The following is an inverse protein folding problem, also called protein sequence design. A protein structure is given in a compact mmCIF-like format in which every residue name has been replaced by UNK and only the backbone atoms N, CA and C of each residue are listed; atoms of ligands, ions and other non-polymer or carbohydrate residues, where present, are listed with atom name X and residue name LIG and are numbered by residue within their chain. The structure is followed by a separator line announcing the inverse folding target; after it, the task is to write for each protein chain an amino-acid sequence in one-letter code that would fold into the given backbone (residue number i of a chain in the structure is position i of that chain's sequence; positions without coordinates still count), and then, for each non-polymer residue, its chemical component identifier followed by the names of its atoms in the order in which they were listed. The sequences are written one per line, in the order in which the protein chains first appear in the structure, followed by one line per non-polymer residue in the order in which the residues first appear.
data_IF_592650202464
#
_entry.id   IF_592650202464
#
_cell.length_a   1.000
_cell.length_b   1.000
_cell.length_c   1.000
_cell.angle_alpha   90.00
_cell.angle_beta   90.00
_cell.angle_gamma   90.00
#
_symmetry.space_group_name_H-M   'P 1'
#
loop_
_entity.id
_entity.type
_entity.pdbx_description
1 polymer ?
#
# COMPACT_ATOMS: atom_id res chain seq x y z
N UNK A 1 15.40 -35.50 -22.42
CA UNK A 1 15.04 -35.14 -22.23
C UNK A 1 14.35 -33.99 -22.49
N UNK A 2 13.37 -33.43 -22.32
CA UNK A 2 12.47 -32.36 -22.97
C UNK A 2 13.03 -30.94 -22.96
N UNK A 3 13.02 -30.03 -23.82
CA UNK A 3 13.41 -28.86 -23.54
C UNK A 3 12.91 -28.05 -21.87
N UNK A 4 13.65 -28.02 -20.92
CA UNK A 4 13.57 -27.17 -19.78
C UNK A 4 12.75 -25.70 -20.07
N UNK A 5 11.46 -25.80 -20.47
CA UNK A 5 9.93 -24.93 -20.43
C UNK A 5 10.53 -23.71 -19.49
N UNK A 6 11.01 -22.71 -19.73
CA UNK A 6 11.56 -21.17 -19.49
C UNK A 6 10.44 -21.36 -18.38
N UNK A 7 10.79 -21.49 -17.40
CA UNK A 7 9.65 -21.65 -15.97
C UNK A 7 9.23 -20.14 -15.48
N UNK A 8 8.75 -19.49 -15.59
CA UNK A 8 8.08 -18.45 -15.08
C UNK A 8 8.64 -18.09 -13.60
N UNK A 9 9.36 -16.68 -13.84
CA UNK A 9 10.09 -16.24 -12.44
C UNK A 9 9.55 -15.21 -11.75
N UNK A 10 9.74 -14.76 -10.37
CA UNK A 10 9.28 -13.56 -9.85
C UNK A 10 9.72 -12.39 -10.68
N UNK A 11 10.78 -12.37 -11.50
CA UNK A 11 11.61 -11.23 -12.03
C UNK A 11 10.30 -11.17 -13.40
N UNK A 12 10.26 -11.99 -14.05
CA UNK A 12 9.42 -11.91 -14.97
C UNK A 12 7.60 -11.39 -15.02
N UNK A 13 7.37 -11.89 -13.41
CA UNK A 13 6.14 -11.17 -12.76
C UNK A 13 6.49 -10.12 -12.44
N UNK A 14 7.09 -9.33 -11.52
CA UNK A 14 7.31 -8.21 -11.53
C UNK A 14 7.44 -7.56 -12.78
N UNK A 15 8.07 -7.69 -13.63
CA UNK A 15 8.25 -6.98 -15.02
C UNK A 15 7.20 -6.47 -15.76
N UNK A 16 5.92 -7.85 -15.70
CA UNK A 16 5.03 -7.65 -16.36
C UNK A 16 4.23 -6.44 -15.49
N UNK A 17 3.68 -6.60 -14.22
CA UNK A 17 3.36 -5.43 -13.52
C UNK A 17 3.84 -4.46 -13.61
N UNK A 18 5.04 -3.86 -13.79
CA UNK A 18 5.87 -2.49 -14.26
C UNK A 18 5.46 -2.12 -15.90
N UNK A 19 5.73 -3.24 -16.32
CA UNK A 19 4.46 -3.03 -17.79
C UNK A 19 3.09 -2.39 -17.88
N UNK A 20 2.40 -2.92 -17.21
CA UNK A 20 1.17 -2.47 -16.73
C UNK A 20 0.61 -1.15 -16.53
N UNK A 21 1.89 -0.90 -15.17
CA UNK A 21 1.75 0.50 -15.13
C UNK A 21 1.86 1.14 -15.82
N UNK A 22 3.13 1.46 -16.66
CA UNK A 22 3.74 1.94 -17.59
C UNK A 22 2.58 2.25 -18.64
N UNK A 23 1.88 1.26 -19.02
CA UNK A 23 1.05 1.46 -20.09
C UNK A 23 -0.36 1.83 -19.62
N UNK A 24 -1.06 2.39 -18.54
CA UNK A 24 -2.02 2.81 -18.15
C UNK A 24 -1.68 4.38 -18.45
N UNK A 25 -2.98 5.09 -18.90
CA UNK A 25 -3.52 6.43 -19.43
C UNK A 25 -3.39 7.00 -18.17
N UNK A 26 -2.33 8.41 -18.19
CA UNK A 26 -2.58 9.08 -17.15
C UNK A 26 -3.62 9.72 -17.25
N UNK A 27 -4.41 9.54 -16.24
CA UNK A 27 -5.47 9.94 -16.12
C UNK A 27 -5.83 11.84 -15.91
N UNK A 28 -7.38 12.25 -16.54
CA UNK A 28 -6.65 13.23 -17.56
C UNK A 28 -7.09 14.54 -15.95
N UNK A 29 -5.77 14.67 -16.00
CA UNK A 29 -5.13 15.84 -15.56
C UNK A 29 -4.74 16.63 -16.26
N UNK A 30 -4.95 17.70 -16.87
CA UNK A 30 -5.08 18.86 -17.80
C UNK A 30 -3.82 19.80 -16.79
N UNK A 31 -2.49 19.69 -17.10
CA UNK A 31 -1.47 20.30 -16.29
C UNK A 31 -0.52 20.25 -17.29
N UNK A 32 -0.11 21.03 -17.79
CA UNK A 32 0.96 21.34 -19.26
C UNK A 32 2.37 21.86 -18.17
N UNK A 33 2.96 20.61 -17.51
CA UNK A 33 4.21 20.22 -16.80
C UNK A 33 5.13 19.62 -17.06
N UNK A 34 6.65 19.88 -17.72
CA UNK A 34 7.69 19.32 -18.29
C UNK A 34 7.61 17.40 -17.98
N UNK A 35 7.44 17.00 -18.82
CA UNK A 35 7.97 15.22 -18.73
C UNK A 35 8.97 14.93 -18.36
N UNK A 36 8.98 14.92 -17.05
CA UNK A 36 10.72 14.36 -16.75
C UNK A 36 10.03 12.85 -17.03
N UNK A 37 10.50 12.26 -18.25
CA UNK A 37 10.42 10.95 -18.59
C UNK A 37 11.31 9.59 -17.89
N UNK A 38 11.95 9.92 -17.18
CA UNK A 38 12.78 9.26 -15.99
C UNK A 38 11.81 8.65 -15.13
N UNK A 39 10.68 8.67 -14.57
CA UNK A 39 10.00 8.19 -13.00
C UNK A 39 8.89 7.02 -14.44
N UNK A 40 8.72 5.78 -13.59
CA UNK A 40 7.76 4.80 -13.95
C UNK A 40 6.26 5.57 -13.44
N UNK A 41 5.24 5.52 -14.51
CA UNK A 41 3.97 5.82 -14.24
C UNK A 41 3.65 5.27 -12.68
N UNK A 42 3.64 5.99 -11.34
CA UNK A 42 3.10 5.34 -10.00
C UNK A 42 1.68 5.03 -10.23
N UNK A 43 1.32 4.35 -9.11
CA UNK A 43 -0.17 4.25 -9.25
C UNK A 43 -0.88 5.07 -8.96
N UNK A 44 -2.25 5.39 -9.52
CA UNK A 44 -2.88 6.38 -8.70
C UNK A 44 -3.26 7.06 -7.42
N UNK A 45 -2.06 7.87 -7.17
CA UNK A 45 -1.95 8.80 -5.56
C UNK A 45 -2.56 10.03 -5.53
N UNK A 46 -3.73 10.04 -5.17
CA UNK A 46 -4.64 11.16 -4.98
C UNK A 46 -3.80 12.42 -3.93
N UNK A 47 -3.46 11.85 -2.66
CA UNK A 47 -2.60 12.55 -2.20
C UNK A 47 -1.60 13.90 -2.82
N UNK A 48 -0.64 12.67 -3.91
CA UNK A 48 0.16 13.39 -4.59
C UNK A 48 -0.59 14.36 -5.60
N UNK A 49 -1.56 14.03 -6.43
CA UNK A 49 -2.63 14.68 -7.13
C UNK A 49 -2.69 16.26 -6.50
N UNK A 50 -3.26 15.98 -5.20
CA UNK A 50 -3.66 17.46 -4.50
C UNK A 50 -2.14 18.12 -3.98
N UNK A 51 -1.14 17.06 -4.01
CA UNK A 51 -0.06 17.86 -3.15
C UNK A 51 0.79 18.99 -4.77
N UNK A 52 0.10 18.52 -6.47
CA UNK A 52 0.83 18.37 -7.62
C UNK A 52 0.19 19.97 -8.01
N UNK A 53 -1.20 20.15 -7.59
CA UNK A 53 -2.07 21.28 -7.55
C UNK A 53 -2.12 22.26 -6.18
N UNK A 54 -1.01 21.44 -5.30
CA UNK A 54 -1.15 23.05 -4.23
C UNK A 54 -1.99 22.92 -2.88
N UNK A 55 -3.01 22.02 -3.13
CA UNK A 55 -4.63 21.18 -2.31
C UNK A 55 -4.17 20.30 -1.00
N UNK A 56 -2.41 20.05 -1.32
CA UNK A 56 -3.03 19.22 0.28
C UNK A 56 -2.65 20.18 1.26
N UNK A 57 -3.38 19.57 2.41
CA UNK A 57 -3.95 19.92 3.75
C UNK A 57 -3.49 19.19 4.72
N UNK A 58 -3.40 19.75 5.95
CA UNK A 58 -2.85 18.88 7.23
C UNK A 58 -4.46 18.17 7.30
N UNK A 59 -5.69 18.10 7.01
CA UNK A 59 -6.52 17.52 7.10
C UNK A 59 -6.12 16.35 6.68
N UNK A 60 -5.92 16.01 5.14
CA UNK A 60 -5.62 14.93 5.06
C UNK A 60 -4.17 14.23 4.95
N UNK A 61 -3.45 14.87 6.05
CA UNK A 61 -2.18 14.33 6.23
C UNK A 61 -2.91 13.43 8.07
N UNK A 62 -4.29 14.16 8.47
CA UNK A 62 -4.41 13.49 9.51
C UNK A 62 -5.31 12.18 9.23
N UNK A 63 -6.37 12.45 7.76
CA UNK A 63 -6.87 11.15 7.54
C UNK A 63 -5.93 10.21 6.70
N UNK A 64 -4.81 10.40 6.41
CA UNK A 64 -3.96 9.61 5.94
C UNK A 64 -3.94 8.50 7.26
N UNK A 65 -3.17 9.33 8.18
CA UNK A 65 -3.13 8.31 9.64
C UNK A 65 -4.12 7.90 10.36
N UNK A 66 -4.89 8.21 10.20
CA UNK A 66 -6.54 7.35 10.46
C UNK A 66 -6.96 6.27 9.46
N UNK A 67 -6.45 6.39 7.97
CA UNK A 67 -7.06 5.36 7.28
C UNK A 67 -5.50 4.62 7.75
N UNK A 68 -4.82 4.43 7.87
CA UNK A 68 -3.14 3.87 7.73
C UNK A 68 -3.88 2.39 9.12
N UNK A 69 -4.25 3.30 10.11
CA UNK A 69 -4.37 2.91 11.63
C UNK A 69 -5.33 1.41 11.43
N UNK A 70 -5.90 1.59 10.47
CA UNK A 70 -7.08 0.11 9.76
C UNK A 70 -6.24 -0.56 9.61
N UNK A 71 -5.15 -0.64 8.74
CA UNK A 71 -4.66 -1.26 7.78
C UNK A 71 -3.56 -1.86 8.54
N UNK A 72 -2.70 -1.22 9.40
CA UNK A 72 -2.11 -2.22 10.15
C UNK A 72 -2.80 -3.33 11.06
N UNK A 73 -3.79 -3.08 11.38
CA UNK A 73 -4.46 -4.25 12.42
C UNK A 73 -5.01 -5.23 11.24
N UNK A 74 -5.27 -5.13 9.95
CA UNK A 74 -5.52 -6.41 8.91
C UNK A 74 -4.47 -6.85 8.52
N UNK A 75 -3.23 -6.27 8.30
CA UNK A 75 -1.93 -6.63 7.84
C UNK A 75 -1.41 -8.09 8.79
N UNK A 76 -1.54 -7.61 10.12
CA UNK A 76 -1.20 -8.49 11.05
C UNK A 76 -2.23 -9.73 11.42
N UNK A 77 -3.34 -9.98 10.71
CA UNK A 77 -3.94 -10.76 10.79
C UNK A 77 -3.96 -11.34 9.46
N UNK A 78 -3.68 -10.64 8.19
CA UNK A 78 -3.21 -11.72 6.90
C UNK A 78 -1.92 -12.16 7.20
N UNK A 79 -0.97 -11.43 7.87
CA UNK A 79 -0.07 -12.27 7.73
C UNK A 79 0.27 -13.60 8.59
N UNK A 80 0.05 -13.31 9.70
CA UNK A 80 -0.52 -14.65 10.85
C UNK A 80 -1.05 -15.90 10.25
N UNK A 81 -2.14 -15.50 9.59
CA UNK A 81 -2.86 -16.54 8.85
C UNK A 81 -1.82 -16.76 7.76
N UNK A 82 -1.09 -16.39 6.64
CA UNK A 82 -0.36 -16.49 6.01
C UNK A 82 0.78 -17.37 6.22
N UNK A 83 1.47 -17.10 7.23
CA UNK A 83 2.77 -17.89 7.93
C UNK A 83 2.01 -19.25 8.44
N UNK A 84 0.53 -19.38 8.96
CA UNK A 84 0.00 -20.60 9.27
C UNK A 84 -0.33 -21.51 7.62
N UNK A 85 -0.70 -20.68 6.86
CA UNK A 85 -1.41 -21.26 5.57
C UNK A 85 0.21 -21.78 4.42
N UNK A 86 1.31 -21.06 4.89
CA UNK A 86 2.49 -21.42 4.20
C UNK A 86 3.64 -21.60 5.25
N UNK A 87 3.43 -22.38 5.77
CA UNK A 87 4.74 -23.26 6.76
C UNK A 87 5.97 -23.40 6.22
N UNK A 88 6.40 -23.29 5.44
CA UNK A 88 7.51 -22.94 4.18
C UNK A 88 8.77 -22.31 4.49
N UNK A 89 9.95 -22.44 4.84
CA UNK A 89 11.34 -21.67 5.13
C UNK A 89 10.70 -20.09 4.82
N UNK A 90 10.93 -20.16 3.44
CA UNK A 90 10.90 -19.05 2.85
C UNK A 90 9.39 -17.90 3.05
N UNK A 91 8.64 -18.70 2.96
CA UNK A 91 7.08 -17.57 3.32
C UNK A 91 6.96 -17.56 4.75
N UNK A 92 7.64 -18.37 5.48
CA UNK A 92 7.14 -18.35 7.31
C UNK A 92 8.28 -16.68 7.53
N UNK A 93 9.94 -16.86 6.40
CA UNK A 93 10.89 -15.57 6.82
C UNK A 93 10.34 -14.39 6.48
N UNK A 94 9.43 -14.77 5.07
CA UNK A 94 8.56 -13.21 4.88
C UNK A 94 7.59 -12.65 5.54
N UNK A 95 6.54 -13.52 5.95
CA UNK A 95 5.76 -13.06 6.97
C UNK A 95 5.73 -12.29 8.28
N UNK A 96 6.80 -13.31 9.10
CA UNK A 96 7.41 -13.05 10.36
C UNK A 96 7.74 -11.74 10.25
N UNK A 97 8.78 -11.19 9.03
CA UNK A 97 9.54 -9.76 9.35
C UNK A 97 8.57 -8.78 8.83
N UNK A 98 7.56 -9.20 8.21
CA UNK A 98 6.35 -8.32 7.87
C UNK A 98 5.46 -8.32 9.24
N UNK A 99 4.84 -9.27 9.66
CA UNK A 99 4.31 -9.40 11.52
C UNK A 99 5.15 -8.29 12.34
N UNK A 100 6.31 -8.88 12.18
CA UNK A 100 7.27 -7.53 13.25
C UNK A 100 7.50 -6.11 12.88
N UNK A 101 7.78 -5.80 11.57
CA UNK A 101 7.75 -4.52 11.20
C UNK A 101 6.61 -3.75 11.14
N UNK A 102 4.93 -4.40 11.40
CA UNK A 102 4.39 -3.62 11.47
C UNK A 102 3.88 -3.48 13.20
N UNK A 103 4.23 -4.21 13.96
CA UNK A 103 3.83 -4.35 15.18
C UNK A 103 4.91 -3.51 16.01
N UNK A 104 6.14 -3.11 14.98
CA UNK A 104 6.83 -2.11 15.51
C UNK A 104 6.69 -0.70 14.90
N UNK A 105 6.09 -0.84 13.87
CA UNK A 105 5.48 0.57 13.39
C UNK A 105 4.40 1.21 14.38
N UNK A 106 3.75 0.15 14.93
CA UNK A 106 2.12 0.43 15.71
C UNK A 106 2.68 1.97 16.37
N UNK A 107 3.59 1.72 17.40
CA UNK A 107 4.21 3.08 18.33
C UNK A 107 3.84 4.72 17.44
N UNK A 108 5.20 4.09 16.47
CA UNK A 108 5.45 5.48 15.45
C UNK A 108 4.36 6.10 14.78
N UNK A 109 3.74 5.21 14.56
CA UNK A 109 2.30 5.79 13.73
C UNK A 109 1.08 6.69 14.89
N UNK A 110 1.05 5.60 16.26
CA UNK A 110 0.47 6.88 17.44
C UNK A 110 1.31 7.80 17.45
N UNK A 111 2.46 8.37 18.36
CA UNK A 111 3.01 9.10 17.94
C UNK A 111 3.26 10.29 16.56
N UNK A 112 3.40 9.93 15.31
CA UNK A 112 2.81 10.88 14.70
C UNK A 112 1.11 10.99 14.48
N UNK A 113 -0.01 10.28 14.90
CA UNK A 113 -0.98 10.97 15.15
C UNK A 113 -1.33 11.71 16.26
N UNK A 114 -0.88 11.96 17.46
CA UNK A 114 -0.23 12.53 18.52
C UNK A 114 -0.24 14.72 18.00
N UNK A 115 1.42 13.76 17.49
CA UNK A 115 1.75 15.03 16.60
C UNK A 115 1.09 16.20 15.39
N UNK A 116 0.07 15.05 15.08
CA UNK A 116 -0.88 15.81 14.03
C UNK A 116 -2.12 16.17 14.44
N UNK A 117 -1.93 16.33 16.08
CA UNK A 117 -3.32 16.73 17.21
C UNK A 117 -4.63 15.60 17.14
N UNK A 118 -4.37 14.31 16.66
CA UNK A 118 -5.32 13.12 16.78
C UNK A 118 -5.26 12.67 17.81
N UNK A 119 -6.20 12.29 18.51
CA UNK A 119 -6.67 11.56 19.88
C UNK A 119 -5.98 10.15 19.37
N UNK A 120 -6.17 8.93 20.58
CA UNK A 120 -6.64 7.66 20.16
C UNK A 120 -7.54 6.99 19.72
N UNK A 121 -8.79 7.66 20.61
CA UNK A 121 -9.66 7.55 20.03
C UNK A 121 -10.48 7.81 18.55
N UNK A 122 -9.29 9.43 17.62
CA UNK A 122 -9.56 9.46 16.16
C UNK A 122 -9.11 8.02 15.56
N UNK A 123 -8.31 7.09 16.36
CA UNK A 123 -7.35 6.10 15.31
C UNK A 123 -8.55 5.17 15.66
N UNK A 124 -9.06 4.80 16.65
CA UNK A 124 -10.09 3.31 16.78
C UNK A 124 -11.35 3.80 15.82
N UNK A 125 -12.05 5.54 15.65
CA UNK A 125 -13.16 5.89 14.97
C UNK A 125 -13.19 5.11 13.53
N UNK A 126 -13.57 3.99 12.88
CA UNK A 126 -14.08 3.43 12.16
C UNK A 126 -13.89 4.42 10.59
N UNK A 127 -13.26 4.85 10.01
CA UNK A 127 -13.70 5.76 8.70
C UNK A 127 -15.02 5.29 8.40
N UNK A 128 -15.90 6.35 7.78
CA UNK A 128 -17.30 6.16 7.17
C UNK A 128 -16.94 5.93 5.52
N UNK A 129 -16.03 5.88 4.64
CA UNK A 129 -15.85 6.17 3.78
C UNK A 129 -15.02 4.56 3.53
N UNK A 130 -16.17 3.52 2.49
CA UNK A 130 -15.74 2.50 1.85
C UNK A 130 -14.50 2.23 1.64
N UNK A 131 -13.48 3.04 0.46
CA UNK A 131 -12.18 3.02 -0.03
C UNK A 131 -11.54 3.30 1.12
N UNK A 132 -11.45 3.25 2.76
CA UNK A 132 -10.70 3.11 3.40
C UNK A 132 -10.61 1.68 3.57
N UNK A 133 -11.08 0.57 3.30
CA UNK A 133 -11.32 -0.54 3.72
C UNK A 133 -11.10 -1.77 2.39
N UNK A 134 -10.67 -0.96 1.30
CA UNK A 134 -10.80 -1.67 0.25
C UNK A 134 -9.16 -2.22 0.19
N UNK A 135 -8.02 -1.78 0.68
CA UNK A 135 -6.95 -2.55 0.90
C UNK A 135 -7.56 -3.61 1.49
N UNK A 136 -7.97 -3.09 2.93
CA UNK A 136 -8.12 -4.54 4.01
C UNK A 136 -9.23 -5.77 3.66
N UNK A 137 -10.00 -5.57 2.93
CA UNK A 137 -10.40 -6.31 1.91
C UNK A 137 -9.76 -7.15 1.08
N UNK A 138 -9.25 -6.30 -0.14
CA UNK A 138 -8.70 -7.86 -0.58
C UNK A 138 -7.00 -8.06 -0.32
N UNK A 139 -6.21 -7.67 0.73
CA UNK A 139 -5.30 -8.27 1.42
C UNK A 139 -5.97 -9.52 2.12
N UNK A 140 -7.26 -9.54 3.13
CA UNK A 140 -7.70 -10.69 3.58
C UNK A 140 -8.05 -11.45 2.63
N UNK A 141 -8.97 -10.98 1.74
CA UNK A 141 -9.12 -12.29 0.59
C UNK A 141 -8.11 -12.91 -0.18
N UNK A 142 -6.98 -11.73 -1.01
CA UNK A 142 -5.93 -12.72 -1.10
C UNK A 142 -5.06 -14.04 -0.34
N UNK A 143 -5.26 -13.25 1.64
CA UNK A 143 -4.34 -13.87 2.45
C UNK A 143 -5.36 -15.45 2.67
N UNK A 144 -7.00 -15.19 2.11
CA UNK A 144 -7.77 -16.80 2.40
C UNK A 144 -7.66 -17.72 1.21
N UNK A 145 -7.66 -17.01 0.37
CA UNK A 145 -8.24 -17.90 -1.57
C UNK A 145 -6.95 -18.04 -2.35
N UNK A 146 -5.52 -16.90 -1.98
CA UNK A 146 -4.81 -17.06 -2.70
C UNK A 146 -3.48 -18.17 -2.22
N UNK A 147 -2.76 -18.54 -3.58
CA UNK A 147 -1.40 -19.36 -3.57
C UNK A 147 -0.24 -18.67 -2.63
N UNK A 148 0.59 -19.16 -2.67
CA UNK A 148 2.08 -19.30 -1.64
C UNK A 148 2.66 -18.13 -2.97
N UNK A 149 2.73 -17.93 -3.98
CA UNK A 149 2.80 -16.97 -5.42
C UNK A 149 2.17 -15.80 -5.37
N UNK A 150 1.24 -16.13 -5.22
CA UNK A 150 -0.22 -14.93 -5.59
C UNK A 150 -0.06 -14.38 -3.87
N UNK A 151 0.19 -14.34 -2.71
CA UNK A 151 0.33 -13.67 -1.49
C UNK A 151 1.87 -13.04 -1.18
N UNK A 152 2.71 -13.95 -1.81
CA UNK A 152 4.53 -12.85 -1.78
C UNK A 152 4.16 -12.11 -2.95
N UNK A 153 3.67 -11.93 -3.78
CA UNK A 153 4.10 -11.52 -5.40
C UNK A 153 3.01 -9.49 -4.69
N UNK A 154 1.71 -10.12 -4.31
CA UNK A 154 0.86 -9.09 -3.98
C UNK A 154 1.52 -8.23 -2.61
N UNK A 155 2.50 -8.66 -1.68
CA UNK A 155 3.03 -8.30 -0.43
C UNK A 155 4.00 -7.45 -1.32
N UNK A 156 4.98 -8.56 -2.28
CA UNK A 156 5.67 -7.34 -3.41
C UNK A 156 5.25 -6.29 -3.76
N UNK A 157 4.06 -5.95 -3.83
CA UNK A 157 3.57 -5.13 -4.89
C UNK A 157 3.15 -4.06 -3.80
N UNK A 158 2.99 -4.37 -2.95
CA UNK A 158 2.47 -3.64 -1.43
C UNK A 158 3.52 -2.63 -1.27
N UNK A 159 4.72 -3.13 -0.53
CA UNK A 159 5.99 -2.49 -0.48
C UNK A 159 6.42 -1.88 -1.43
N UNK A 160 6.17 -1.89 -3.06
CA UNK A 160 7.29 -1.44 -3.96
C UNK A 160 6.07 -0.02 -4.08
N UNK A 161 4.74 -0.48 -3.96
CA UNK A 161 3.52 1.05 -4.48
C UNK A 161 3.54 1.73 -3.49
N UNK A 162 2.73 0.85 -1.82
CA UNK A 162 2.80 2.05 -1.00
C UNK A 162 3.70 2.51 -0.50
N UNK A 163 4.77 2.34 -0.04
CA UNK A 163 5.90 2.79 0.10
C UNK A 163 6.56 3.54 -0.39
N UNK A 164 6.79 2.89 -1.86
CA UNK A 164 7.30 4.14 -2.91
C UNK A 164 6.54 5.62 -3.14
N UNK A 165 5.02 5.17 -2.68
CA UNK A 165 3.69 6.44 -2.52
C UNK A 165 4.32 7.42 -1.30
N UNK A 166 4.66 6.31 -0.38
CA UNK A 166 4.42 7.36 1.01
C UNK A 166 6.04 8.24 0.93
N UNK A 167 7.10 7.43 0.50
CA UNK A 167 8.43 8.48 0.12
C UNK A 167 8.19 10.13 -0.86
N UNK A 168 7.26 9.30 -2.00
CA UNK A 168 7.03 10.22 -2.91
C UNK A 168 6.05 12.13 -2.21
N UNK A 169 4.89 11.18 -1.37
CA UNK A 169 4.23 12.33 -0.52
C UNK A 169 5.67 13.10 0.40
N UNK A 170 6.29 12.62 1.28
CA UNK A 170 7.15 12.96 2.36
C UNK A 170 7.86 14.25 1.38
N UNK A 171 8.52 13.50 0.14
CA UNK A 171 9.45 14.55 -0.50
C UNK A 171 8.37 15.96 -1.05
N UNK A 172 6.99 15.63 -1.62
CA UNK A 172 6.19 16.52 -1.89
C UNK A 172 6.05 17.36 -0.90
N UNK A 173 5.22 17.12 0.45
CA UNK A 173 5.42 17.74 1.29
C UNK A 173 6.60 18.79 2.25
N UNK A 174 7.23 18.10 1.85
CA UNK A 174 8.86 19.08 2.20
C UNK A 174 8.90 19.92 1.10
N UNK A 175 8.67 19.76 -0.04
CA UNK A 175 9.01 20.48 -1.48
C UNK A 175 7.70 21.82 -0.51
N UNK A 176 6.88 21.38 -0.83
CA UNK A 176 5.57 22.68 -1.29
C UNK A 176 4.27 22.19 -0.23
N UNK A 177 4.10 20.96 0.66
CA UNK A 177 2.96 20.74 1.17
C UNK A 177 2.49 21.66 2.32
N UNK A 178 1.50 21.32 3.27
CA UNK A 178 1.35 21.74 4.64
C UNK A 178 2.44 21.58 5.69
N UNK A 179 2.91 22.24 7.04
CA UNK A 179 3.58 21.93 7.64
C UNK A 179 3.28 20.57 7.92
N UNK A 180 4.02 19.82 8.58
CA UNK A 180 3.84 18.39 8.81
C UNK A 180 5.41 17.95 9.70
N UNK A 181 4.68 17.75 10.75
CA UNK A 181 5.73 17.15 11.95
C UNK A 181 7.02 15.98 11.99
N UNK A 182 7.38 16.32 12.36
CA UNK A 182 8.66 15.07 12.48
C UNK A 182 8.28 13.93 12.13
N UNK A 183 7.63 13.65 13.23
CA UNK A 183 7.09 11.89 13.60
C UNK A 183 6.40 11.58 11.95
N UNK A 184 5.21 13.00 11.55
CA UNK A 184 5.15 12.40 10.35
C UNK A 184 5.83 11.82 9.30
N UNK A 185 7.36 13.21 9.09
CA UNK A 185 8.20 12.63 8.03
C UNK A 185 9.03 11.49 7.95
N UNK A 186 9.46 11.24 9.96
CA UNK A 186 9.93 9.87 9.40
C UNK A 186 9.09 8.57 9.39
N UNK A 187 8.09 8.44 9.77
CA UNK A 187 6.81 7.58 9.91
C UNK A 187 6.77 7.04 8.50
N UNK A 188 6.22 7.96 7.59
CA UNK A 188 6.04 7.85 6.26
C UNK A 188 7.27 7.80 4.70
N UNK A 189 8.74 8.80 5.76
CA UNK A 189 9.55 8.28 4.67
C UNK A 189 10.97 7.44 4.73
N UNK A 190 10.14 6.14 5.72
CA UNK A 190 10.90 5.36 6.35
C UNK A 190 11.61 4.08 5.22
N UNK A 191 10.68 4.10 4.32
CA UNK A 191 11.07 3.40 2.82
C UNK A 191 11.09 1.49 2.66
N UNK A 192 11.55 1.26 1.69
CA UNK A 192 11.26 -0.53 1.96
C UNK A 192 12.91 -1.11 1.96
N UNK A 193 13.08 -1.40 2.89
CA UNK A 193 14.30 -2.29 2.66
C UNK A 193 14.63 -3.22 1.58
N UNK A 194 15.49 -2.78 0.99
CA UNK A 194 16.12 -4.09 -0.45
C UNK A 194 15.74 -5.70 -0.05
N UNK A 195 16.01 -6.06 1.55
CA UNK A 195 16.03 -7.59 1.80
C UNK A 195 14.81 -7.91 1.76
N UNK A 196 13.70 -7.00 2.36
CA UNK A 196 12.33 -7.62 2.37
C UNK A 196 11.42 -7.81 1.11
N UNK A 197 12.11 -7.01 0.05
CA UNK A 197 12.03 -7.13 -1.22
C UNK A 197 12.58 -8.42 -1.84
N UNK A 198 13.53 -8.79 -1.86
CA UNK A 198 14.31 -10.25 -2.13
C UNK A 198 13.54 -11.29 -1.29
N UNK A 199 13.23 -11.10 -0.32
CA UNK A 199 12.33 -11.94 0.63
C UNK A 199 11.36 -12.24 -0.10
N UNK A 200 10.67 -11.65 -0.72
CA UNK A 200 9.18 -11.55 -1.11
C UNK A 200 9.49 -12.41 -2.28
N UNK A 201 10.36 -12.04 -3.54
CA UNK A 201 10.98 -12.46 -4.72
C UNK A 201 10.98 -14.02 -4.46
N UNK A 202 11.87 -14.44 -3.28
CA UNK A 202 12.27 -15.49 -2.96
C UNK A 202 10.91 -16.52 -2.66
N UNK A 203 9.85 -16.09 -1.99
CA UNK A 203 8.62 -16.55 -1.68
C UNK A 203 7.65 -17.08 -3.08
N UNK A 204 8.17 -15.84 -3.87
CA UNK A 204 7.27 -16.16 -5.11
C UNK A 204 7.65 -17.01 -5.77
N UNK A 205 8.89 -17.43 -6.10
CA UNK A 205 9.44 -18.27 -6.41
C UNK A 205 9.87 -19.70 -6.18
N UNK A 206 9.49 -19.58 -4.87
CA UNK A 206 8.96 -20.82 -4.47
C UNK A 206 7.20 -21.23 -4.58
N UNK A 207 7.21 -20.53 -4.41
CA UNK A 207 5.34 -21.20 -4.71
C UNK A 207 5.17 -21.14 -6.21
N UNK A 208 5.73 -20.60 -7.40
CA UNK A 208 5.76 -21.27 -8.86
C UNK A 208 6.61 -22.56 -9.02
N UNK A 209 7.91 -22.78 -7.98
CA UNK A 209 8.31 -23.74 -8.54
C UNK A 209 7.13 -25.13 -7.65
N UNK A 210 6.31 -25.05 -6.56
CA UNK A 210 5.68 -25.61 -6.43
C UNK A 210 4.07 -26.09 -7.09
N UNK A 211 4.19 -25.35 -8.34
CA UNK A 211 3.39 -25.21 -9.31
C UNK A 211 1.88 -24.39 -8.91
N UNK A 212 2.38 -23.42 -8.19
CA UNK A 212 1.41 -21.75 -8.15
C UNK A 212 0.99 -21.25 -9.51
N UNK A 213 -0.19 -21.28 -10.12
CA UNK A 213 -0.21 -20.56 -11.27
C UNK A 213 0.36 -18.84 -11.46
N UNK A 214 0.92 -18.64 -12.03
CA UNK A 214 1.50 -17.13 -12.25
C UNK A 214 0.30 -16.28 -12.95
N UNK A 215 -0.68 -16.55 -13.62
CA UNK A 215 -1.42 -15.95 -13.81
C UNK A 215 -2.19 -15.50 -13.23
N UNK A 216 -3.03 -16.30 -11.96
CA UNK A 216 -3.60 -16.22 -10.35
C UNK A 216 -2.67 -15.07 -9.99
N UNK A 217 -1.46 -15.03 -9.85
CA UNK A 217 -0.21 -14.51 -8.79
C UNK A 217 -0.51 -13.36 -9.57
N UNK A 218 -0.67 -12.97 -10.89
CA UNK A 218 -0.66 -11.54 -11.64
C UNK A 218 -1.75 -10.95 -11.27
N UNK A 219 -2.82 -11.68 -11.20
CA UNK A 219 -4.32 -11.21 -11.07
C UNK A 219 -4.32 -10.60 -9.30
N UNK A 220 -3.90 -11.22 -8.58
CA UNK A 220 -4.21 -10.66 -7.46
C UNK A 220 -2.97 -9.41 -6.68
N UNK A 221 -2.03 -9.65 -7.23
CA UNK A 221 -1.06 -8.44 -7.14
C UNK A 221 -1.42 -7.23 -7.65
N UNK A 222 -2.17 -7.53 -9.19
CA UNK A 222 -2.66 -6.12 -9.84
C UNK A 222 -3.72 -5.77 -9.29
N UNK A 223 -5.12 -6.62 -8.37
CA UNK A 223 -6.37 -6.46 -7.61
C UNK A 223 -5.74 -5.29 -6.22
N UNK A 224 -4.42 -6.26 -5.39
CA UNK A 224 -4.34 -5.34 -4.50
C UNK A 224 -3.65 -3.73 -4.85
N UNK A 225 -3.00 -3.67 -5.93
CA UNK A 225 -2.42 -2.30 -6.36
C UNK A 225 -3.27 -1.62 -6.91
N UNK A 226 -4.59 -1.77 -7.37
CA UNK A 226 -6.09 -1.45 -7.16
C UNK A 226 -6.75 -0.86 -6.01
N UNK A 227 -6.42 -1.15 -4.63
CA UNK A 227 -7.10 -1.16 -3.68
C UNK A 227 -6.36 0.20 -2.82
N UNK A 228 -4.75 -0.27 -3.25
CA UNK A 228 -4.49 1.00 -2.88
C UNK A 228 -4.24 1.75 -3.66
N UNK A 229 -4.81 2.51 -4.96
CA UNK A 229 -5.29 3.30 -4.99
C UNK A 229 -6.34 4.23 -4.24
N UNK A 230 -7.26 3.17 -4.27
CA UNK A 230 -8.41 3.32 -3.16
C UNK A 230 -8.75 3.91 -1.99
N UNK A 231 -7.17 3.70 -1.27
CA UNK A 231 -6.83 3.78 0.20
C UNK A 231 -6.25 5.51 0.01
N UNK A 232 -5.58 5.64 -1.30
CA UNK A 232 -4.99 6.60 -1.21
C UNK A 232 -5.99 7.98 -1.68
N UNK A 233 -7.34 7.52 -2.70
CA UNK A 233 -8.68 8.26 -2.66
C UNK A 233 -9.13 8.47 -1.41
N UNK A 234 -9.28 7.11 -0.34
CA UNK A 234 -9.86 7.80 0.77
C UNK A 234 -9.53 8.41 1.76
N UNK A 235 -8.08 8.80 1.61
CA UNK A 235 -6.90 9.81 2.58
C UNK A 235 -7.39 11.06 1.98
N UNK A 236 -7.50 11.29 1.03
CA UNK A 236 -7.51 12.54 -0.05
C UNK A 236 -9.01 13.07 0.01
N UNK A 237 -9.84 12.07 0.41
CA UNK A 237 -11.24 12.64 0.93
C UNK A 237 -11.43 13.77 1.58
N UNK A 238 -11.75 14.93 1.16
CA UNK A 238 -12.87 16.18 2.46
C UNK A 238 -13.18 15.68 3.01
N UNK A 239 -13.73 15.70 4.55
CA UNK A 239 -14.25 15.26 5.53
C UNK A 239 -15.42 16.01 4.88
N UNK A 240 -16.64 16.02 4.49
CA UNK A 240 -18.05 16.20 4.57
C UNK A 240 -18.44 16.58 5.61
N UNK A 241 -18.94 17.56 6.53
CA UNK A 241 -19.38 18.41 7.66
C UNK A 241 -20.42 17.31 8.06
N UNK A 242 -20.31 16.77 8.77
CA UNK A 242 -21.66 16.01 9.44
C UNK A 242 -22.67 17.32 9.37
N UNK A 243 -24.10 16.46 8.58
CA UNK A 243 -25.07 17.29 8.61
C UNK A 243 -25.89 17.80 9.16
N UNK A 244 -25.81 18.51 9.92
CA UNK A 244 -26.55 19.25 11.02
C UNK A 244 -28.04 18.49 11.11
N UNK A 245 -28.15 18.20 12.46
CA UNK A 245 -28.96 17.05 12.30
C UNK A 245 -30.37 18.34 12.38
N UNK A 246 -31.61 17.82 11.18
CA UNK A 246 -32.39 18.18 10.95
C UNK A 246 -33.19 18.15 12.34
N UNK A 247 -33.38 19.90 12.78
CA UNK A 247 -34.42 19.52 13.63
C UNK A 247 -35.73 19.95 13.45
N UNK A 248 -36.20 18.44 13.79
CA UNK A 248 -37.74 18.14 13.69
C UNK A 248 -38.81 19.13 14.40
N UNK A 249 -39.31 20.17 14.06
CA UNK A 249 -40.37 20.76 14.53
C UNK A 249 -41.70 19.87 15.21
#
# INVERSE_FOLDING_TARGET
MPPEENATTAKQLIMELDTRRASRPLGAASGTGREDQSRSPAPDNALLDLAGRGELTADHLRRLVVVEAQCQRAELAAYGLLTARFPHHRSVGLYAELIRLIHGAMPALTDCAEALGLSRDDLRTPPQDHRAYAFNGTLSWIALEGSQAATALAVHTDLVVYLGGCERLVDAVRASGPPAPREFLEYYGAGCAPELLARAEEAVDDGLRRGDDPATALHMAWLLEQSIGQFWQAAAATSAAPAAPAVRD
#
